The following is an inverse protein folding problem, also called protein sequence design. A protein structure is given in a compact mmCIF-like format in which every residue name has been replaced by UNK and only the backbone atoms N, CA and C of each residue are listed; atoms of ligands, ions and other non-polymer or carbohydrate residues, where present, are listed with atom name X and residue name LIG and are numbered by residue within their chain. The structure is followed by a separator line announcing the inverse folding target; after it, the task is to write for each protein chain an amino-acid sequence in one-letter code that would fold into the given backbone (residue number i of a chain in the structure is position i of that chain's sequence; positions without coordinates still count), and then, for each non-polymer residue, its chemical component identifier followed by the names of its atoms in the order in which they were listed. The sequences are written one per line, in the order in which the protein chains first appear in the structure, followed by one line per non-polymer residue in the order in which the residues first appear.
data_IF_034530410007
#
_entry.id   IF_034530410007
#
_cell.length_a   1.000
_cell.length_b   1.000
_cell.length_c   1.000
_cell.angle_alpha   90.00
_cell.angle_beta   90.00
_cell.angle_gamma   90.00
#
_symmetry.space_group_name_H-M   'P 1'
#
loop_
_entity.id
_entity.type
_entity.pdbx_description
1 polymer ?
#
# COMPACT_ATOMS: atom_id res chain seq x y z
N UNK A 1 23.63 11.11 -7.62
CA UNK A 1 22.40 10.60 -8.20
C UNK A 1 21.66 10.94 -6.61
N UNK A 2 20.54 11.24 -6.41
CA UNK A 2 19.26 10.79 -5.29
C UNK A 2 19.25 9.43 -4.69
N UNK A 3 19.97 9.77 -3.22
CA UNK A 3 19.81 8.98 -1.83
C UNK A 3 18.28 8.57 -2.47
N UNK A 4 18.38 7.10 -2.87
CA UNK A 4 16.95 6.04 -2.90
C UNK A 4 16.98 5.32 -1.29
N UNK A 5 17.90 5.64 -0.69
CA UNK A 5 18.32 4.15 0.48
C UNK A 5 17.08 4.15 1.21
N UNK A 6 16.55 5.28 1.55
CA UNK A 6 15.45 5.35 2.58
C UNK A 6 14.06 4.67 2.01
N UNK A 7 14.01 5.14 0.30
CA UNK A 7 12.62 4.29 0.28
C UNK A 7 13.13 2.83 -0.01
N UNK A 8 13.76 2.28 -0.73
CA UNK A 8 14.88 0.49 -0.64
C UNK A 8 14.28 0.56 0.99
N UNK A 9 14.59 1.23 2.09
CA UNK A 9 14.93 0.38 3.42
C UNK A 9 12.90 0.53 3.57
N UNK A 10 12.38 1.57 3.04
CA UNK A 10 11.15 0.99 3.26
C UNK A 10 10.41 0.02 2.48
N UNK A 11 10.49 0.19 1.21
CA UNK A 11 9.86 -1.29 0.40
C UNK A 11 10.17 -2.48 1.10
N UNK A 12 11.63 -2.62 1.80
CA UNK A 12 11.73 -3.91 2.53
C UNK A 12 11.29 -4.10 3.75
N UNK A 13 10.97 -3.03 4.41
CA UNK A 13 10.58 -3.19 6.00
C UNK A 13 8.93 -3.60 5.96
N UNK A 14 8.43 -3.17 4.84
CA UNK A 14 6.74 -2.87 4.76
C UNK A 14 6.00 -3.90 3.67
N UNK A 15 5.77 -5.36 4.11
CA UNK A 15 5.27 -6.30 3.18
C UNK A 15 3.98 -6.11 3.35
N UNK A 16 2.90 -5.77 4.13
CA UNK A 16 1.54 -5.73 4.39
C UNK A 16 1.07 -4.20 4.44
N UNK A 17 0.01 -4.03 4.68
CA UNK A 17 -0.33 -2.57 4.70
C UNK A 17 -0.55 -2.22 6.25
N UNK A 18 -0.66 -2.97 7.09
CA UNK A 18 -0.12 -3.11 8.72
C UNK A 18 0.96 -2.32 8.94
N UNK A 19 2.20 -2.87 7.98
CA UNK A 19 3.63 -2.86 8.32
C UNK A 19 4.25 -1.26 7.55
N UNK A 20 3.13 -1.04 6.62
CA UNK A 20 2.75 0.31 5.94
C UNK A 20 2.99 1.60 6.91
N UNK A 21 1.67 1.57 7.77
CA UNK A 21 1.14 2.05 8.62
C UNK A 21 1.84 2.38 9.82
N UNK A 22 2.45 1.46 10.58
CA UNK A 22 2.91 1.34 11.33
C UNK A 22 4.67 2.00 11.02
N UNK A 23 5.51 1.72 10.09
CA UNK A 23 6.57 2.55 9.38
C UNK A 23 6.07 4.21 8.96
N UNK A 24 5.05 4.53 8.74
CA UNK A 24 4.40 6.03 8.50
C UNK A 24 4.57 6.53 10.07
N UNK A 25 4.01 5.70 10.82
CA UNK A 25 3.36 6.60 12.13
C UNK A 25 5.19 6.18 12.86
N UNK A 26 5.81 5.85 12.98
CA UNK A 26 7.00 5.80 13.39
C UNK A 26 7.89 6.47 12.89
N UNK A 27 8.02 7.02 11.40
CA UNK A 27 8.42 8.66 11.12
C UNK A 27 7.83 10.09 11.20
N UNK A 28 6.43 9.63 11.48
CA UNK A 28 5.76 11.15 11.69
C UNK A 28 5.86 11.11 13.02
N UNK A 29 6.21 10.30 13.98
CA UNK A 29 6.40 10.04 15.86
C UNK A 29 7.89 10.79 15.46
N UNK A 30 8.98 10.11 14.89
CA UNK A 30 10.05 10.76 14.98
C UNK A 30 10.36 12.26 14.67
N UNK A 31 9.11 12.60 13.71
CA UNK A 31 9.04 14.27 13.28
C UNK A 31 8.32 14.76 14.61
N UNK A 32 7.55 14.67 15.59
CA UNK A 32 7.40 14.84 16.31
C UNK A 32 5.69 15.01 16.59
N UNK A 33 5.14 14.13 15.71
CA UNK A 33 3.92 13.89 15.22
C UNK A 33 3.06 13.22 16.41
N UNK A 34 2.45 13.24 16.71
CA UNK A 34 1.22 12.58 18.13
C UNK A 34 0.11 12.38 17.62
N UNK A 35 0.24 10.63 18.01
CA UNK A 35 -0.52 9.69 17.74
C UNK A 35 -1.84 10.00 18.58
N UNK A 36 -2.96 9.75 17.85
CA UNK A 36 -4.70 9.85 18.81
C UNK A 36 -5.61 9.21 18.28
N UNK A 37 -6.23 8.10 19.45
CA UNK A 37 -7.05 7.36 19.13
C UNK A 37 -8.36 7.94 18.90
N UNK A 38 -9.05 9.26 19.19
CA UNK A 38 -10.10 9.63 19.47
C UNK A 38 -10.09 10.81 19.28
N UNK A 39 -10.99 11.51 17.91
CA UNK A 39 -11.06 12.45 16.94
C UNK A 39 -12.00 13.50 17.42
N UNK A 40 -12.72 13.45 18.45
CA UNK A 40 -13.17 14.00 19.37
C UNK A 40 -12.94 14.61 20.83
N UNK A 41 -11.79 14.40 20.32
CA UNK A 41 -10.63 15.06 21.61
C UNK A 41 -9.48 16.12 21.49
N UNK A 42 -9.31 17.14 22.17
CA UNK A 42 -7.90 18.05 22.04
C UNK A 42 -6.97 17.49 20.71
N UNK A 43 -6.84 17.92 19.52
CA UNK A 43 -6.12 17.53 18.54
C UNK A 43 -5.21 18.39 18.58
N UNK A 44 -3.79 17.62 18.46
CA UNK A 44 -2.59 18.13 18.47
C UNK A 44 -2.41 19.38 16.92
N UNK A 45 -1.41 20.10 17.07
CA UNK A 45 -0.77 20.76 16.15
C UNK A 45 -0.24 19.85 14.63
N UNK A 46 0.40 18.87 15.06
CA UNK A 46 0.60 17.76 14.56
C UNK A 46 0.62 16.72 14.92
N UNK A 47 -0.43 15.66 14.26
CA UNK A 47 -1.38 14.24 14.90
C UNK A 47 -1.63 13.45 13.63
N UNK A 48 -1.64 12.18 13.81
CA UNK A 48 -2.12 11.13 13.39
C UNK A 48 -2.91 10.06 13.98
N UNK A 49 -3.97 9.49 12.91
CA UNK A 49 -5.29 8.50 13.44
C UNK A 49 -4.65 6.86 13.03
N UNK A 50 -4.55 6.24 13.10
CA UNK A 50 -4.80 4.80 12.52
C UNK A 50 -6.28 4.45 12.54
N UNK A 51 -6.63 3.73 11.68
CA UNK A 51 -7.30 2.55 11.57
C UNK A 51 -7.25 1.88 10.92
N UNK A 52 -6.89 0.85 11.65
CA UNK A 52 -6.31 -0.88 10.84
C UNK A 52 -5.11 -0.55 9.84
N UNK A 53 -5.35 -0.77 8.41
CA UNK A 53 -4.35 -0.66 7.48
C UNK A 53 -4.22 0.67 6.80
N UNK A 54 -4.99 1.69 7.48
CA UNK A 54 -4.62 2.94 6.98
C UNK A 54 -4.44 3.91 8.03
N UNK A 55 -3.82 5.14 7.56
CA UNK A 55 -3.31 6.49 8.43
C UNK A 55 -3.76 7.60 8.10
N UNK A 56 -4.26 8.56 8.79
CA UNK A 56 -4.26 9.73 8.75
C UNK A 56 -3.76 10.46 9.22
N UNK A 57 -2.95 11.82 8.81
CA UNK A 57 -2.05 12.69 9.51
C UNK A 57 -2.27 13.80 9.21
N UNK A 58 -1.80 14.89 9.87
CA UNK A 58 -2.04 16.69 10.01
C UNK A 58 -1.08 17.20 10.39
N UNK A 59 -0.38 18.54 9.65
CA UNK A 59 0.20 19.87 10.64
C UNK A 59 -0.65 20.74 9.97
N UNK A 60 -1.60 21.03 11.43
CA UNK A 60 -2.13 21.99 11.04
C UNK A 60 -1.91 23.40 11.46
N UNK A 61 -2.56 24.54 10.41
CA UNK A 61 -3.18 25.45 10.36
C UNK A 61 -4.57 26.06 11.09
N UNK A 62 -4.57 26.90 12.05
CA UNK A 62 -5.89 26.92 12.45
C UNK A 62 -6.79 27.67 11.67
N UNK A 63 -8.12 27.32 11.10
CA UNK A 63 -8.66 28.30 10.15
C UNK A 63 -8.18 28.30 8.83
N UNK A 64 -7.36 27.56 8.13
CA UNK A 64 -6.40 27.47 6.97
C UNK A 64 -7.45 26.06 6.07
N UNK A 65 -6.99 26.48 4.87
CA UNK A 65 -7.64 25.62 3.50
C UNK A 65 -6.75 24.13 4.04
N UNK A 66 -7.26 23.50 3.56
CA UNK A 66 -6.58 21.99 3.49
C UNK A 66 -5.97 21.42 1.82
N UNK A 67 -4.67 21.00 1.99
CA UNK A 67 -3.99 20.27 1.33
C UNK A 67 -3.56 19.00 1.31
N UNK A 68 -4.69 18.31 0.98
CA UNK A 68 -4.53 16.67 1.02
C UNK A 68 -3.38 16.04 0.27
N UNK A 69 -2.25 14.77 0.25
CA UNK A 69 -2.07 14.26 -0.49
C UNK A 69 -3.02 12.41 -0.07
N UNK A 70 -3.42 12.10 -0.82
CA UNK A 70 -3.77 10.80 -0.80
C UNK A 70 -3.45 9.59 -1.63
N UNK A 71 -2.87 8.20 -0.98
CA UNK A 71 -2.71 7.16 -1.69
C UNK A 71 -2.98 6.20 -1.06
N UNK A 72 -2.55 5.06 -1.00
CA UNK A 72 -2.71 3.42 -0.80
C UNK A 72 -1.88 2.88 -0.24
N UNK A 73 -2.26 2.00 0.81
CA UNK A 73 -1.13 1.17 1.61
C UNK A 73 -1.14 -0.29 1.08
N UNK A 74 -2.00 -0.49 0.85
CA UNK A 74 -2.18 -1.90 -0.43
C UNK A 74 -1.51 -2.38 -1.58
N UNK A 75 -1.45 -3.48 -1.78
CA UNK A 75 -0.62 -3.71 -3.02
C UNK A 75 -1.04 -5.55 -3.26
N UNK A 76 -1.65 -5.89 -4.53
CA UNK A 76 -2.11 -7.36 -5.13
C UNK A 76 -0.99 -8.34 -4.24
N UNK A 77 -1.89 -9.11 -4.07
CA UNK A 77 -0.88 -10.24 -3.07
C UNK A 77 -1.82 -11.53 -3.00
N UNK A 78 -1.23 -12.60 -2.18
CA UNK A 78 -1.55 -13.96 -2.25
C UNK A 78 -2.19 -13.81 -0.90
N UNK A 79 -3.30 -13.64 -0.19
CA UNK A 79 -3.59 -13.89 1.66
C UNK A 79 -3.63 -15.34 1.78
N UNK A 80 -3.16 -15.64 2.56
CA UNK A 80 -3.51 -17.14 3.25
C UNK A 80 -5.29 -17.26 4.01
N UNK A 81 -5.70 -18.14 3.71
CA UNK A 81 -7.21 -18.34 4.25
C UNK A 81 -7.14 -18.59 5.38
N UNK A 82 -8.35 -18.30 6.36
CA UNK A 82 -8.45 -18.44 7.86
C UNK A 82 -8.14 -19.57 8.09
N UNK A 83 -8.43 -21.29 7.35
CA UNK A 83 -8.31 -22.36 7.49
C UNK A 83 -7.27 -22.97 6.15
N UNK A 84 -6.13 -22.58 6.49
CA UNK A 84 -5.06 -22.62 4.82
C UNK A 84 -4.53 -23.72 5.02
N UNK A 85 -4.50 -25.02 6.01
CA UNK A 85 -3.82 -26.19 6.15
C UNK A 85 -4.60 -27.09 4.95
N UNK A 86 -4.00 -27.36 3.71
CA UNK A 86 -4.09 -28.09 2.59
C UNK A 86 -2.78 -28.90 2.54
N UNK A 87 -3.48 -30.66 1.80
CA UNK A 87 -2.36 -31.46 1.44
C UNK A 87 -2.66 -32.11 0.11
N UNK A 88 -1.66 -32.58 -0.86
CA UNK A 88 -1.70 -33.03 -1.76
C UNK A 88 -0.32 -33.53 -2.36
N UNK A 89 -0.97 -35.05 -2.61
CA UNK A 89 0.54 -35.65 -3.25
C UNK A 89 1.91 -36.22 -2.30
N UNK A 90 1.47 -35.62 -1.07
CA UNK A 90 2.49 -35.81 -0.01
C UNK A 90 3.32 -34.79 0.16
N UNK A 91 2.90 -33.28 -0.28
CA UNK A 91 3.17 -32.47 -0.05
C UNK A 91 2.23 -31.51 1.21
N UNK A 92 2.38 -30.53 2.07
CA UNK A 92 1.80 -29.64 2.63
C UNK A 92 1.55 -28.35 1.91
N UNK A 93 0.58 -28.33 1.57
CA UNK A 93 0.02 -26.75 1.00
C UNK A 93 -0.48 -25.68 2.07
N UNK A 94 -0.42 -24.25 1.37
CA UNK A 94 -1.21 -23.10 1.87
C UNK A 94 -2.53 -22.81 0.87
N UNK A 95 -3.61 -22.96 1.36
CA UNK A 95 -4.72 -22.04 0.47
C UNK A 95 -4.63 -20.70 1.20
N UNK A 96 -4.56 -19.94 -0.35
CA UNK A 96 -4.69 -18.52 -0.52
C UNK A 96 -5.85 -17.98 -1.48
N UNK A 97 -6.10 -16.57 -1.27
CA UNK A 97 -6.75 -15.53 -1.64
C UNK A 97 -6.32 -14.76 -2.30
N UNK A 98 -6.70 -14.51 -3.57
CA UNK A 98 -6.18 -13.56 -4.88
C UNK A 98 -6.73 -12.47 -4.05
N UNK A 99 -5.89 -11.43 -3.55
CA UNK A 99 -6.26 -10.19 -3.34
C UNK A 99 -5.73 -9.24 -4.38
N UNK A 100 -6.75 -8.76 -5.28
CA UNK A 100 -6.67 -7.63 -6.15
C UNK A 100 -5.89 -7.96 -7.20
N UNK A 101 -6.21 -7.17 -8.06
CA UNK A 101 -5.20 -6.95 -9.49
C UNK A 101 -4.14 -8.09 -9.97
N UNK A 102 -4.02 -8.88 -9.36
CA UNK A 102 -2.89 -9.78 -9.15
C UNK A 102 -2.44 -10.14 -10.97
N UNK A 103 -0.89 -10.40 -11.26
CA UNK A 103 -0.31 -10.85 -12.04
C UNK A 103 -0.33 -12.42 -11.60
N UNK A 104 -1.07 -13.45 -11.86
CA UNK A 104 -0.47 -14.80 -11.10
C UNK A 104 0.35 -15.49 -11.93
N UNK A 105 1.34 -14.68 -13.03
CA UNK A 105 1.99 -15.92 -13.00
C UNK A 105 3.37 -15.06 -12.76
N UNK A 106 3.57 -13.78 -12.50
CA UNK A 106 4.60 -13.19 -11.45
C UNK A 106 5.19 -13.81 -10.67
N UNK A 107 4.12 -14.70 -9.70
CA UNK A 107 3.89 -14.91 -8.17
C UNK A 107 4.82 -16.22 -8.44
N UNK A 108 4.44 -16.93 -9.23
CA UNK A 108 5.51 -18.35 -9.97
C UNK A 108 6.82 -18.54 -9.77
N UNK A 109 7.29 -19.53 -8.74
CA UNK A 109 8.80 -19.77 -8.76
C UNK A 109 9.87 -18.60 -7.99
N UNK A 110 8.42 -17.88 -7.23
CA UNK A 110 9.70 -16.87 -6.42
C UNK A 110 9.46 -17.59 -4.54
N UNK A 111 10.70 -17.12 -4.12
CA UNK A 111 10.73 -17.31 -2.42
C UNK A 111 9.83 -16.55 -1.38
N UNK A 112 9.19 -16.95 -1.09
CA UNK A 112 7.61 -16.20 -0.33
C UNK A 112 8.10 -16.31 1.59
N UNK A 113 7.87 -15.26 1.85
CA UNK A 113 7.93 -15.22 3.21
C UNK A 113 6.61 -14.69 3.86
N UNK A 114 6.37 -14.75 4.74
CA UNK A 114 4.67 -14.71 5.59
C UNK A 114 4.83 -13.25 6.45
N UNK A 115 3.91 -12.48 6.29
CA UNK A 115 3.54 -11.32 7.01
C UNK A 115 2.50 -10.93 7.04
N UNK A 116 2.20 -10.32 8.48
CA UNK A 116 0.45 -9.77 8.50
C UNK A 116 0.74 -9.77 10.17
N UNK A 117 -0.50 -10.02 11.01
CA UNK A 117 -1.06 -9.36 12.18
C UNK A 117 -1.69 -10.96 12.95
N UNK A 118 -1.64 -10.75 14.11
CA UNK A 118 -2.23 -11.97 15.24
C UNK A 118 -3.35 -10.76 16.00
N UNK A 119 -4.30 -11.42 15.98
CA UNK A 119 -5.26 -10.80 17.11
C UNK A 119 -5.55 -12.08 18.74
N UNK A 120 -5.15 -11.51 19.76
CA UNK A 120 -4.94 -12.80 20.63
C UNK A 120 -6.17 -12.55 21.54
N UNK A 121 -6.94 -14.08 22.24
CA UNK A 121 -7.60 -13.66 22.74
C UNK A 121 -8.56 -12.56 23.87
N UNK A 122 -7.46 -12.01 24.64
CA UNK A 122 -7.69 -10.26 25.23
C UNK A 122 -7.36 -9.32 24.02
N UNK A 123 -7.71 -9.30 23.33
CA UNK A 123 -7.88 -8.31 21.27
C UNK A 123 -6.44 -7.58 21.73
N UNK A 124 -5.18 -8.32 22.06
CA UNK A 124 -4.21 -7.40 21.65
C UNK A 124 -3.72 -8.10 20.02
N UNK A 125 -3.13 -6.97 19.78
CA UNK A 125 -2.86 -6.63 17.82
C UNK A 125 -1.28 -7.01 18.21
N UNK A 126 -0.95 -7.88 17.45
CA UNK A 126 0.76 -8.08 17.01
C UNK A 126 1.02 -8.14 15.68
N UNK A 127 1.72 -7.33 14.84
CA UNK A 127 2.30 -7.18 13.85
C UNK A 127 3.78 -8.54 13.76
N UNK A 128 3.88 -9.53 12.79
CA UNK A 128 4.55 -10.11 12.27
C UNK A 128 5.06 -10.00 10.91
N UNK A 129 6.79 -10.50 10.71
CA UNK A 129 7.23 -10.67 9.16
C UNK A 129 8.36 -12.36 9.52
N UNK A 130 7.90 -12.49 8.93
CA UNK A 130 9.03 -13.76 8.81
C UNK A 130 9.47 -13.40 7.43
N UNK A 131 10.40 -13.17 7.10
CA UNK A 131 11.37 -13.00 5.70
C UNK A 131 12.09 -14.25 5.29
N UNK A 132 11.97 -15.59 5.59
CA UNK A 132 12.68 -16.98 5.07
C UNK A 132 11.52 -17.52 3.91
N UNK A 133 12.67 -17.82 3.56
CA UNK A 133 11.74 -18.30 1.97
C UNK A 133 10.80 -19.60 2.10
N UNK A 134 10.07 -19.47 2.96
CA UNK A 134 8.81 -20.40 3.78
C UNK A 134 7.84 -21.16 2.67
N UNK A 135 7.96 -20.34 1.42
CA UNK A 135 6.45 -20.83 0.47
C UNK A 135 6.86 -20.66 -1.01
N UNK A 136 6.46 -21.32 -1.85
CA UNK A 136 6.75 -21.27 -3.34
C UNK A 136 5.61 -21.74 -4.41
N UNK A 137 4.75 -20.86 -5.44
CA UNK A 137 4.19 -21.09 -6.07
C UNK A 137 5.01 -22.16 -7.15
N UNK A 138 5.15 -23.47 -7.30
CA UNK A 138 5.77 -24.04 -8.02
C UNK A 138 5.57 -23.70 -9.74
N UNK A 139 6.11 -23.82 -10.93
CA UNK A 139 5.32 -23.90 -12.13
C UNK A 139 5.22 -24.96 -12.69
N UNK A 140 4.22 -25.51 -13.63
CA UNK A 140 4.49 -27.19 -14.02
C UNK A 140 5.75 -26.47 -14.96
N UNK A 141 6.29 -27.94 -15.32
CA UNK A 141 7.50 -27.90 -15.81
C UNK A 141 6.64 -28.39 -17.61
N UNK A 142 7.51 -27.63 -18.13
CA UNK A 142 7.35 -27.21 -19.76
C UNK A 142 6.92 -28.51 -20.48
N UNK A 143 8.01 -29.59 -20.22
CA UNK A 143 7.60 -30.98 -20.42
C UNK A 143 6.37 -31.61 -20.49
N UNK A 144 5.55 -31.09 -19.71
CA UNK A 144 4.13 -31.88 -18.98
C UNK A 144 2.98 -30.39 -19.66
N UNK A 145 4.02 -29.07 -20.27
CA UNK A 145 2.91 -28.33 -21.08
C UNK A 145 3.43 -28.00 -22.26
N UNK A 146 3.40 -28.71 -22.75
CA UNK A 146 4.67 -28.85 -24.08
C UNK A 146 4.43 -27.14 -25.17
N UNK A 147 3.04 -26.51 -25.26
CA UNK A 147 2.78 -25.90 -25.76
C UNK A 147 2.12 -24.52 -25.12
N UNK A 148 2.58 -24.37 -23.36
CA UNK A 148 2.26 -23.37 -22.89
C UNK A 148 3.38 -21.74 -23.52
N UNK A 149 4.51 -21.74 -24.05
CA UNK A 149 4.88 -20.71 -24.89
C UNK A 149 3.98 -20.07 -25.92
N UNK A 150 3.37 -20.95 -26.46
CA UNK A 150 2.29 -20.33 -27.84
C UNK A 150 0.81 -20.18 -27.09
N UNK A 151 0.34 -21.31 -25.82
CA UNK A 151 -0.73 -20.74 -25.46
C UNK A 151 -0.47 -19.36 -24.85
N UNK A 152 0.63 -19.58 -23.74
CA UNK A 152 0.28 -18.45 -22.84
C UNK A 152 0.30 -19.07 -21.23
N UNK A 153 0.64 -18.94 -20.42
CA UNK A 153 0.88 -19.56 -18.70
C UNK A 153 -0.68 -18.76 -18.77
N UNK A 154 -2.06 -20.70 -18.39
CA UNK A 154 -3.19 -20.29 -18.16
C UNK A 154 -3.16 -21.19 -16.33
N UNK A 155 -3.47 -19.71 -15.57
CA UNK A 155 -3.39 -20.57 -14.62
C UNK A 155 -4.93 -20.15 -13.51
N UNK A 156 -5.48 -21.44 -12.97
CA UNK A 156 -6.33 -21.65 -12.44
C UNK A 156 -6.24 -21.10 -11.14
N UNK A 157 -6.68 -20.12 -10.28
CA UNK A 157 -6.89 -18.95 -9.22
C UNK A 157 -6.77 -20.04 -7.98
N UNK A 158 -7.53 -21.22 -8.10
CA UNK A 158 -7.92 -21.86 -7.49
C UNK A 158 -7.12 -23.11 -6.85
N UNK A 159 -6.76 -23.68 -7.66
CA UNK A 159 -6.02 -25.09 -8.11
C UNK A 159 -4.46 -25.14 -8.35
N UNK A 160 -3.81 -24.24 -8.90
CA UNK A 160 -2.57 -23.74 -9.33
C UNK A 160 -1.46 -22.81 -8.54
N UNK A 161 -2.69 -21.98 -7.63
CA UNK A 161 -1.98 -20.81 -6.62
C UNK A 161 -2.18 -21.05 -5.50
N UNK A 162 -1.82 -22.65 -4.97
CA UNK A 162 -2.38 -22.86 -3.99
C UNK A 162 -0.32 -23.20 -3.60
N UNK A 163 0.69 -22.32 -2.83
CA UNK A 163 1.79 -22.38 -2.82
C UNK A 163 2.16 -23.78 -2.02
N UNK A 164 3.45 -24.22 -2.19
CA UNK A 164 3.94 -25.90 -1.25
C UNK A 164 4.46 -24.77 0.18
N UNK A 165 4.68 -25.68 0.70
CA UNK A 165 5.85 -24.81 2.05
C UNK A 165 6.04 -26.21 2.62
N UNK A 166 5.81 -27.45 3.09
CA UNK A 166 6.36 -28.35 3.44
C UNK A 166 5.96 -29.98 2.50
N UNK A 167 7.29 -31.14 3.25
CA UNK A 167 7.09 -32.28 2.91
C UNK A 167 6.51 -33.48 3.94
N UNK A 168 6.14 -31.97 4.88
CA UNK A 168 5.58 -32.86 6.10
C UNK A 168 3.95 -32.40 6.72
N UNK A 169 3.07 -32.89 7.16
CA UNK A 169 2.41 -32.18 7.68
C UNK A 169 2.55 -30.92 8.53
N UNK A 170 2.13 -29.40 8.46
CA UNK A 170 2.45 -28.61 9.50
C UNK A 170 0.90 -27.49 9.70
N UNK A 171 0.40 -27.58 10.64
CA UNK A 171 -0.45 -26.82 11.12
C UNK A 171 0.25 -25.51 10.85
N UNK A 172 -1.13 -24.62 10.19
CA UNK A 172 -0.30 -23.16 10.60
C UNK A 172 -0.55 -22.54 11.64
N UNK A 173 -1.48 -22.55 12.00
CA UNK A 173 -1.54 -21.78 13.58
C UNK A 173 -0.40 -22.23 14.78
N UNK A 174 0.17 -23.62 14.55
CA UNK A 174 0.99 -24.15 15.50
C UNK A 174 2.13 -23.25 15.13
N UNK A 175 2.35 -22.85 13.27
CA UNK A 175 3.67 -22.65 13.21
C UNK A 175 3.67 -21.17 13.61
N UNK A 176 2.49 -20.68 13.38
CA UNK A 176 2.11 -18.65 13.87
C UNK A 176 2.58 -18.58 14.85
N UNK A 177 1.71 -19.32 16.05
CA UNK A 177 1.97 -19.48 17.02
C UNK A 177 3.46 -19.60 17.59
N UNK A 178 4.72 -20.19 17.11
CA UNK A 178 6.19 -19.96 17.09
C UNK A 178 6.76 -19.14 16.49
N UNK A 179 6.25 -18.77 15.48
CA UNK A 179 6.96 -17.23 14.49
C UNK A 179 6.20 -16.08 15.37
N UNK A 180 5.45 -16.12 16.04
CA UNK A 180 4.89 -14.49 16.59
C UNK A 180 5.43 -14.51 18.64
N UNK A 181 5.29 -15.50 18.97
CA UNK A 181 4.92 -16.18 20.08
C UNK A 181 3.89 -15.94 21.29
N UNK A 182 3.08 -15.80 20.80
CA UNK A 182 1.44 -15.64 20.46
C UNK A 182 0.66 -16.83 21.09
N UNK A 183 0.48 -17.47 22.33
CA UNK A 183 0.07 -18.64 22.13
C UNK A 183 -1.37 -18.88 21.96
N UNK A 184 -2.26 -17.46 22.23
CA UNK A 184 -3.64 -17.61 22.40
C UNK A 184 -4.23 -17.09 20.82
N UNK A 185 -3.89 -17.23 20.20
CA UNK A 185 -4.31 -16.40 18.81
C UNK A 185 -5.74 -16.86 18.60
N UNK A 186 -6.47 -16.37 18.72
CA UNK A 186 -8.22 -15.85 18.00
C UNK A 186 -8.14 -15.97 16.34
N UNK A 187 -7.58 -14.81 15.95
CA UNK A 187 -7.70 -14.52 14.33
C UNK A 187 -6.29 -14.07 14.27
N UNK A 188 -6.11 -14.02 12.65
CA UNK A 188 -5.06 -13.72 11.55
C UNK A 188 -5.54 -13.19 10.42
N UNK A 189 -4.81 -12.25 10.25
CA UNK A 189 -4.53 -11.81 8.50
C UNK A 189 -3.02 -11.94 8.17
N UNK A 190 -2.52 -12.71 6.89
CA UNK A 190 -1.60 -13.34 7.03
C UNK A 190 -1.19 -13.58 5.09
N UNK A 191 0.11 -12.14 4.71
CA UNK A 191 0.01 -12.24 3.42
C UNK A 191 1.24 -12.89 2.87
N UNK A 192 1.45 -13.42 1.75
CA UNK A 192 2.73 -13.65 1.38
C UNK A 192 3.38 -12.41 0.26
N UNK A 193 4.32 -12.77 0.65
CA UNK A 193 5.68 -11.69 -0.21
C UNK A 193 6.64 -12.25 -0.68
N UNK A 194 7.59 -11.84 -1.90
CA UNK A 194 8.88 -12.01 -2.57
C UNK A 194 9.91 -11.53 -1.37
N UNK A 195 10.49 -12.39 -1.12
CA UNK A 195 11.83 -12.06 0.04
C UNK A 195 12.75 -11.52 -0.92
N UNK A 196 12.85 -11.56 -2.01
CA UNK A 196 14.06 -10.73 -2.75
C UNK A 196 14.20 -9.05 -2.63
N UNK A 197 15.26 -8.54 -2.16
CA UNK A 197 14.75 -6.86 -1.71
C UNK A 197 14.82 -6.01 -2.67
N UNK A 198 14.28 -4.84 -2.70
CA UNK A 198 14.29 -4.23 -3.28
C UNK A 198 15.45 -3.14 -3.46
N UNK A 199 15.96 -3.12 -4.37
CA UNK A 199 17.45 -2.67 -5.47
C UNK A 199 16.96 -1.81 -6.55
N UNK A 200 18.24 -1.27 -6.90
CA UNK A 200 18.72 -0.83 -7.79
C UNK A 200 18.80 -1.85 -9.10
N UNK A 201 18.78 -1.11 -10.26
CA UNK A 201 18.35 -2.25 -11.51
C UNK A 201 19.05 -0.84 -12.81
N UNK A 202 19.77 -2.24 -13.36
CA UNK A 202 20.50 -1.27 -14.58
C UNK A 202 21.95 -1.42 -14.37
N UNK A 203 22.39 -1.58 -15.84
CA UNK A 203 23.92 -1.28 -15.85
C UNK A 203 24.32 0.40 -15.25
N UNK A 204 23.44 0.96 -15.04
CA UNK A 204 24.24 2.57 -14.75
C UNK A 204 23.26 2.65 -13.23
N UNK A 205 22.49 2.01 -12.28
CA UNK A 205 21.72 1.71 -11.61
C UNK A 205 20.25 2.67 -12.05
N UNK A 206 20.18 3.02 -12.67
CA UNK A 206 18.91 4.26 -13.30
C UNK A 206 17.26 3.90 -12.59
N UNK A 207 17.63 2.37 -12.77
CA UNK A 207 15.56 1.99 -12.34
C UNK A 207 15.48 1.36 -10.98
N UNK A 208 14.62 1.36 -10.04
CA UNK A 208 14.68 1.01 -8.70
C UNK A 208 13.57 -1.05 -9.45
N UNK A 209 13.76 -1.81 -8.38
CA UNK A 209 13.21 -2.83 -8.66
C UNK A 209 12.07 -3.42 -7.30
N UNK A 210 11.30 -3.68 -7.18
CA UNK A 210 10.73 -3.70 -5.75
C UNK A 210 9.53 -4.62 -5.94
N UNK A 211 8.45 -5.19 -5.57
CA UNK A 211 7.58 -5.67 -5.64
C UNK A 211 6.93 -4.25 -4.58
N UNK A 212 5.43 -4.28 -5.07
CA UNK A 212 4.78 -3.41 -3.88
C UNK A 212 4.80 -2.02 -4.15
N UNK A 213 5.94 -1.87 -5.06
CA UNK A 213 6.07 0.03 -5.76
C UNK A 213 4.91 0.78 -5.96
N UNK A 214 3.58 -0.11 -6.19
CA UNK A 214 2.64 -0.05 -6.72
C UNK A 214 1.65 -0.28 -4.97
N UNK A 215 1.20 0.73 -4.34
CA UNK A 215 1.50 1.97 -4.27
C UNK A 215 2.31 2.44 -3.00
N UNK A 216 3.42 1.79 -2.60
CA UNK A 216 4.56 2.12 -1.30
C UNK A 216 5.29 2.97 -1.82
N UNK A 217 5.45 3.74 -2.91
CA UNK A 217 6.24 4.61 -3.48
C UNK A 217 5.50 5.77 -3.07
N UNK A 218 4.17 5.93 -3.03
CA UNK A 218 3.62 7.30 -2.88
C UNK A 218 3.33 7.37 -1.27
N UNK A 219 3.30 6.62 -0.83
CA UNK A 219 3.09 6.21 0.95
C UNK A 219 4.51 6.83 1.27
N UNK A 220 5.83 6.66 0.79
CA UNK A 220 6.86 6.99 1.22
C UNK A 220 6.96 8.23 0.91
N UNK A 221 6.72 8.46 -0.41
CA UNK A 221 6.88 10.01 -0.50
C UNK A 221 5.85 10.80 0.18
N UNK A 222 4.69 10.64 0.30
CA UNK A 222 3.87 11.83 1.28
C UNK A 222 4.12 11.43 2.38
N UNK A 223 4.33 10.50 3.21
CA UNK A 223 4.90 10.68 4.48
C UNK A 223 5.95 10.89 4.68
N UNK A 224 7.22 11.23 3.98
CA UNK A 224 8.67 11.96 4.19
C UNK A 224 8.05 13.30 3.74
N UNK A 225 7.47 14.04 2.75
CA UNK A 225 7.27 15.41 2.56
C UNK A 225 6.26 16.23 4.08
N UNK A 226 4.99 14.94 4.59
CA UNK A 226 4.74 15.50 5.80
C UNK A 226 5.32 15.63 6.47
N UNK A 227 6.48 14.43 7.08
CA UNK A 227 7.20 14.60 8.26
C UNK A 227 8.23 15.92 8.23
N UNK A 228 8.68 15.84 6.37
CA UNK A 228 9.49 17.12 6.66
C UNK A 228 8.89 18.43 6.95
N UNK A 229 7.39 18.57 6.56
CA UNK A 229 6.45 20.09 6.84
C UNK A 229 6.62 20.69 8.00
N UNK A 230 7.07 22.14 7.71
CA UNK A 230 6.77 22.98 8.54
C UNK A 230 5.55 23.37 8.36
N UNK A 231 4.66 24.04 9.67
CA UNK A 231 3.59 24.72 9.20
C UNK A 231 3.36 26.17 8.77
N UNK A 232 2.26 25.96 7.65
CA UNK A 232 2.24 26.91 6.31
C UNK A 232 0.72 27.76 6.63
N UNK A 233 0.51 27.86 5.22
CA UNK A 233 -0.37 28.98 5.11
C UNK A 233 -1.74 27.80 4.97
N UNK A 234 -1.58 26.55 4.97
CA UNK A 234 -2.40 25.70 4.82
C UNK A 234 -2.60 24.68 6.08
N UNK A 235 -3.90 23.87 6.15
CA UNK A 235 -3.50 22.44 7.09
C UNK A 235 -3.40 21.76 6.17
N UNK A 236 -1.48 21.03 6.00
CA UNK A 236 -1.20 20.00 5.15
C UNK A 236 -1.82 18.41 6.13
N UNK A 237 -2.53 17.52 4.94
CA UNK A 237 -2.99 16.23 4.99
C UNK A 237 -2.59 15.31 4.53
N UNK A 238 -2.10 14.25 5.10
CA UNK A 238 -1.65 13.18 4.58
C UNK A 238 -2.80 11.80 4.87
N UNK A 239 -3.61 11.10 4.06
CA UNK A 239 -4.31 10.10 3.91
C UNK A 239 -3.75 8.73 3.72
N UNK A 240 -3.55 7.84 4.02
CA UNK A 240 -3.02 6.56 3.40
C UNK A 240 -4.26 5.57 3.48
N UNK A 241 -4.52 5.05 2.60
CA UNK A 241 -5.82 4.03 3.02
C UNK A 241 -5.71 2.60 2.13
N UNK A 242 -6.31 1.47 2.94
CA UNK A 242 -6.36 0.38 2.59
C UNK A 242 -7.49 -0.14 1.26
N UNK A 243 -7.73 -1.46 1.17
CA UNK A 243 -8.43 -1.50 -0.12
C UNK A 243 -9.10 -1.06 -1.61
N UNK A 244 -7.66 -0.11 -1.50
CA UNK A 244 -7.56 0.51 -3.17
C UNK A 244 -7.87 -0.68 -4.09
N UNK A 245 -6.77 -1.50 -3.99
CA UNK A 245 -6.81 -2.99 -5.33
C UNK A 245 -8.23 -3.54 -5.50
N UNK A 246 -8.87 -3.49 -4.16
CA UNK A 246 -10.58 -3.97 -4.17
C UNK A 246 -11.83 -3.47 -4.20
N UNK A 247 -11.36 -1.84 -4.86
CA UNK A 247 -12.38 -0.72 -4.85
C UNK A 247 -12.85 0.03 -3.91
N UNK A 248 -12.03 0.00 -2.69
CA UNK A 248 -11.94 1.20 -1.47
C UNK A 248 -13.40 1.01 -0.67
N UNK A 249 -14.17 0.04 -1.11
CA UNK A 249 -15.63 0.01 -0.49
C UNK A 249 -15.19 -0.46 0.71
N UNK A 250 -14.46 0.04 1.95
CA UNK A 250 -14.21 -0.57 3.47
C UNK A 250 -14.86 1.04 4.44
N UNK A 251 -14.50 0.44 5.92
CA UNK A 251 -14.50 1.60 6.41
C UNK A 251 -12.97 1.84 6.71
N UNK A 252 -12.20 1.47 6.03
CA UNK A 252 -10.57 1.77 6.04
C UNK A 252 -10.40 2.42 4.73
N UNK A 253 -10.88 2.27 3.73
CA UNK A 253 -10.68 2.19 2.67
C UNK A 253 -10.77 3.91 1.79
N UNK A 254 -10.46 4.19 0.75
CA UNK A 254 -10.70 5.40 0.26
C UNK A 254 -12.34 6.20 0.04
N UNK A 255 -12.97 5.23 -0.06
CA UNK A 255 -14.74 5.42 0.35
C UNK A 255 -15.20 5.36 1.54
N UNK A 256 -14.20 5.03 2.70
CA UNK A 256 -14.52 5.15 4.19
C UNK A 256 -14.60 6.09 4.50
N UNK A 257 -14.93 6.35 5.82
CA UNK A 257 -15.68 7.54 5.93
C UNK A 257 -13.73 8.65 7.11
N UNK A 258 -12.88 7.70 7.16
CA UNK A 258 -11.72 8.35 7.63
C UNK A 258 -11.47 10.02 7.55
N UNK A 259 -11.26 10.20 6.14
CA UNK A 259 -10.41 11.53 5.46
C UNK A 259 -11.79 12.48 5.98
N UNK A 260 -13.16 12.18 5.41
CA UNK A 260 -13.93 13.27 6.26
C UNK A 260 -13.61 13.32 7.48
N UNK A 261 -14.09 12.80 8.61
CA UNK A 261 -14.16 12.61 9.99
C UNK A 261 -12.51 13.09 10.31
N UNK A 262 -11.46 13.33 9.49
CA UNK A 262 -10.50 13.74 10.04
C UNK A 262 -10.27 15.10 9.10
N UNK A 263 -10.95 15.68 8.54
CA UNK A 263 -11.09 17.04 8.18
C UNK A 263 -12.14 17.79 9.11
N UNK A 264 -13.50 16.93 9.17
CA UNK A 264 -14.35 17.60 10.01
C UNK A 264 -14.23 17.76 11.41
N UNK A 265 -13.23 16.61 12.03
CA UNK A 265 -12.73 17.16 13.37
C UNK A 265 -11.80 18.65 13.58
N UNK A 266 -10.83 18.45 12.62
CA UNK A 266 -9.74 19.63 12.37
C UNK A 266 -10.67 20.80 12.25
N UNK A 267 -11.69 21.06 11.53
CA UNK A 267 -12.66 21.95 11.44
C UNK A 267 -13.19 22.41 12.84
N UNK A 268 -13.74 21.34 13.10
CA UNK A 268 -14.61 21.69 14.55
C UNK A 268 -13.24 21.80 15.54
N UNK A 269 -12.40 21.72 15.81
CA UNK A 269 -11.24 21.80 16.20
C UNK A 269 -11.27 23.77 16.36
N UNK A 270 -11.14 23.94 15.21
CA UNK A 270 -10.82 25.52 14.60
C UNK A 270 -12.09 26.66 14.91
N UNK A 271 -13.18 25.49 15.78
CA UNK A 271 -14.13 26.37 15.58
C UNK A 271 -15.37 26.81 14.07
N UNK A 272 -15.21 26.07 13.18
CA UNK A 272 -15.45 26.03 12.07
C UNK A 272 -16.89 25.47 12.06
N UNK A 273 -18.04 26.25 12.07
CA UNK A 273 -19.32 25.61 11.94
C UNK A 273 -19.67 25.25 10.82
N UNK A 274 -20.46 23.99 10.67
CA UNK A 274 -20.92 23.42 9.11
C UNK A 274 -20.80 23.99 7.90
N UNK A 275 -21.53 25.40 7.93
CA UNK A 275 -21.58 26.08 6.18
C UNK A 275 -19.86 26.95 6.45
N UNK A 276 -18.91 26.98 7.19
CA UNK A 276 -17.85 27.63 7.11
C UNK A 276 -16.96 26.22 6.03
N UNK A 277 -17.02 25.14 6.85
CA UNK A 277 -16.43 24.01 6.37
C UNK A 277 -16.42 23.84 4.76
N UNK A 278 -18.05 23.80 4.73
CA UNK A 278 -17.94 23.91 2.93
C UNK A 278 -17.62 24.47 2.51
N UNK A 279 -16.92 26.25 2.55
CA UNK A 279 -16.32 26.86 1.87
C UNK A 279 -14.80 26.50 1.83
N UNK A 280 -14.63 26.26 3.40
CA UNK A 280 -13.03 25.28 3.61
C UNK A 280 -12.80 24.32 2.51
N UNK A 281 -13.81 23.46 2.35
CA UNK A 281 -13.52 22.46 1.31
C UNK A 281 -13.28 22.84 0.08
N UNK A 282 -14.09 23.95 -0.48
CA UNK A 282 -14.27 24.15 -1.88
C UNK A 282 -12.96 25.29 -2.18
N UNK A 283 -12.33 25.28 -1.51
CA UNK A 283 -10.78 25.82 -1.43
C UNK A 283 -9.63 25.14 -1.22
N UNK A 284 -10.27 23.54 -0.51
CA UNK A 284 -9.73 23.18 -0.36
C UNK A 284 -8.53 22.60 -2.23
N UNK A 285 -7.61 20.92 -1.45
CA UNK A 285 -7.52 20.97 -2.89
C UNK A 285 -6.68 19.23 -2.26
N UNK A 286 -6.82 18.10 -3.05
CA UNK A 286 -6.51 16.86 -3.15
C UNK A 286 -6.05 16.18 -4.37
N UNK A 287 -4.57 16.10 -3.81
CA UNK A 287 -3.39 15.26 -4.62
C UNK A 287 -3.52 13.57 -4.36
N UNK A 288 -4.29 13.32 -5.45
CA UNK A 288 -3.80 12.05 -5.21
C UNK A 288 -2.93 10.99 -5.93
N UNK A 289 -1.71 10.93 -5.31
CA UNK A 289 -0.92 10.55 -5.88
C UNK A 289 -0.98 8.83 -5.89
N UNK A 290 -0.46 8.33 -6.82
CA UNK A 290 -0.80 6.83 -7.61
C UNK A 290 0.33 6.28 -8.58
N UNK A 291 0.57 5.46 -8.96
CA UNK A 291 1.28 5.31 -9.85
C UNK A 291 1.08 4.98 -11.41
N UNK A 292 1.73 5.19 -12.18
CA UNK A 292 1.14 5.98 -13.29
C UNK A 292 2.54 4.94 -14.68
N UNK A 293 1.74 4.42 -15.61
CA UNK A 293 2.25 3.46 -16.75
C UNK A 293 3.31 4.33 -17.23
N UNK A 294 4.88 3.52 -17.35
CA UNK A 294 5.94 4.23 -17.68
C UNK A 294 5.15 3.33 -19.35
N UNK A 295 5.79 4.15 -20.67
CA UNK A 295 5.77 3.30 -21.94
C UNK A 295 6.62 1.87 -21.83
N UNK A 296 6.19 0.80 -22.19
CA UNK A 296 6.77 -0.41 -21.77
C UNK A 296 7.79 -0.28 -23.57
N UNK A 297 9.17 -0.53 -23.68
CA UNK A 297 9.62 -0.39 -25.00
C UNK A 297 9.02 -1.68 -25.57
N UNK A 298 8.76 -2.52 -25.42
CA UNK A 298 8.64 -3.99 -26.02
C UNK A 298 6.93 -3.92 -26.32
N UNK A 299 6.13 -2.62 -25.50
CA UNK A 299 3.93 -3.19 -26.05
C UNK A 299 4.04 -1.69 -26.13
N UNK A 300 4.97 -0.82 -27.02
CA UNK A 300 4.43 0.61 -27.30
C UNK A 300 3.00 0.93 -27.74
N UNK A 301 2.38 0.51 -28.48
CA UNK A 301 1.09 0.37 -28.78
C UNK A 301 0.01 0.31 -27.91
N UNK A 302 0.39 -0.04 -26.48
CA UNK A 302 -0.53 0.34 -25.64
C UNK A 302 -0.74 1.61 -24.74
N UNK A 303 0.11 2.72 -25.51
CA UNK A 303 -0.20 4.09 -25.10
C UNK A 303 -0.50 4.99 -26.00
N UNK A 304 -1.34 6.02 -25.36
CA UNK A 304 -1.41 6.94 -26.81
C UNK A 304 -0.43 7.70 -27.09
N UNK A 305 0.08 8.12 -28.70
CA UNK A 305 1.31 8.23 -28.92
C UNK A 305 2.13 9.60 -28.72
N UNK A 306 1.07 10.69 -27.81
CA UNK A 306 1.24 11.53 -27.09
C UNK A 306 1.41 11.88 -25.79
N UNK A 307 1.02 10.79 -24.91
CA UNK A 307 0.94 10.29 -23.52
C UNK A 307 1.11 9.26 -22.99
N UNK A 308 2.74 9.79 -23.26
CA UNK A 308 3.50 8.16 -22.92
C UNK A 308 4.73 8.26 -21.65
N UNK A 309 4.52 8.47 -20.92
CA UNK A 309 5.56 9.15 -20.02
C UNK A 309 6.79 8.03 -19.73
N UNK A 310 7.97 8.49 -19.62
CA UNK A 310 8.67 8.22 -19.77
C UNK A 310 9.75 7.80 -17.60
N UNK A 311 9.94 6.35 -17.85
CA UNK A 311 11.06 6.63 -16.31
C UNK A 311 11.84 7.77 -16.43
N UNK A 312 12.07 8.15 -15.02
CA UNK A 312 13.34 9.24 -14.99
C UNK A 312 13.39 10.83 -15.71
N UNK A 313 12.17 10.60 -16.13
CA UNK A 313 11.26 12.24 -16.59
C UNK A 313 10.06 13.19 -15.56
N UNK A 314 10.14 12.89 -14.46
CA UNK A 314 9.39 13.17 -13.79
C UNK A 314 8.21 12.35 -13.43
N UNK A 315 7.26 13.47 -12.26
CA UNK A 315 5.81 12.80 -11.67
C UNK A 315 4.80 12.60 -13.29
N UNK A 316 4.24 11.71 -13.85
CA UNK A 316 3.22 11.89 -14.86
C UNK A 316 1.79 12.42 -13.57
N UNK A 317 0.77 13.37 -14.70
CA UNK A 317 -0.45 13.86 -14.25
C UNK A 317 -0.85 12.90 -15.05
N UNK A 318 -1.90 12.42 -14.50
CA UNK A 318 -2.92 11.48 -15.03
C UNK A 318 -4.40 12.25 -15.35
N UNK A 319 -4.64 11.85 -16.80
CA UNK A 319 -6.12 12.82 -17.28
C UNK A 319 -6.96 11.69 -18.16
N UNK A 320 -8.47 11.57 -17.65
CA UNK A 320 -9.11 10.75 -18.49
C UNK A 320 -10.53 11.36 -17.81
N UNK A 321 -11.13 11.71 -19.51
CA UNK A 321 -12.52 12.42 -19.63
C UNK A 321 -13.10 11.50 -18.91
N UNK A 322 -13.70 10.37 -18.70
CA UNK A 322 -14.53 9.45 -18.00
C UNK A 322 -14.75 9.56 -16.40
N UNK A 323 -13.50 10.37 -15.56
CA UNK A 323 -13.41 10.74 -14.68
C UNK A 323 -12.77 9.16 -13.95
N UNK A 324 -11.91 8.41 -14.52
CA UNK A 324 -11.20 7.25 -14.12
C UNK A 324 -9.87 8.20 -12.99
N UNK A 325 -9.74 9.22 -13.81
CA UNK A 325 -8.79 10.31 -12.91
C UNK A 325 -9.41 11.46 -12.54
N UNK A 326 -9.97 12.10 -11.37
CA UNK A 326 -10.34 13.22 -10.68
C UNK A 326 -9.82 14.60 -11.54
N UNK A 327 -8.37 14.62 -12.19
CA UNK A 327 -7.57 15.68 -12.73
C UNK A 327 -8.69 16.47 -13.51
N UNK A 328 -8.77 17.59 -13.06
CA UNK A 328 -9.63 19.01 -14.05
C UNK A 328 -8.52 19.97 -14.72
N UNK A 329 -8.77 20.55 -15.42
CA UNK A 329 -8.34 21.70 -16.18
C UNK A 329 -7.76 22.31 -14.79
N UNK A 330 -8.49 22.67 -13.64
CA UNK A 330 -8.01 23.66 -12.73
C UNK A 330 -6.60 22.86 -11.62
N UNK A 331 -7.26 21.53 -11.64
CA UNK A 331 -6.11 20.58 -10.58
C UNK A 331 -4.65 20.83 -11.56
N UNK A 332 -4.83 20.19 -12.92
CA UNK A 332 -3.65 20.30 -13.49
C UNK A 332 -2.73 21.62 -13.47
N UNK A 333 -3.26 22.79 -13.71
CA UNK A 333 -2.68 24.11 -13.40
C UNK A 333 -1.87 24.48 -12.01
N UNK A 334 -2.94 23.75 -11.50
CA UNK A 334 -2.34 24.79 -10.17
C UNK A 334 -1.02 22.98 -9.43
N UNK A 335 -0.85 22.24 -10.13
CA UNK A 335 0.08 21.12 -10.06
C UNK A 335 1.59 21.53 -10.88
N UNK A 336 1.12 22.20 -12.18
CA UNK A 336 1.98 22.51 -12.82
C UNK A 336 2.78 23.54 -12.46
N UNK A 337 1.48 24.65 -11.73
CA UNK A 337 2.34 25.84 -11.32
C UNK A 337 4.02 25.68 -10.17
N UNK A 338 3.25 24.46 -9.29
CA UNK A 338 3.79 24.37 -8.02
C UNK A 338 5.41 23.41 -8.31
N UNK A 339 4.65 22.34 -9.93
CA UNK A 339 6.16 21.95 -10.41
C UNK A 339 7.23 23.07 -11.10
N UNK A 340 7.25 23.85 -11.84
CA UNK A 340 7.94 24.74 -12.19
C UNK A 340 8.25 25.37 -11.46
N UNK A 341 7.73 26.20 -9.86
CA UNK A 341 8.40 26.82 -9.10
C UNK A 341 9.39 26.14 -8.85
#
# INVERSE_FOLDING_TARGET
MADNTSLLQWLDACPTPFHVVRRAAESLGTAGFTAVDRLGAELPAKGYVIRDGSIAAWSRTAGADFRVVGGHTDSPNLRIHPNPDMSAAGWSQLSVEIYGGVLLNSWLDRDLGIAGRVVSKDGRITDFCDRSPLARVPQLAVHLDRDVNDRGVQLDRQSHMMPVWATTTVNFRDWLTAATGVADIVAFDAHLFDVTPASLLGSDGSLIASGRLDNQLSCWAATTALAAHEPGRHTAVMVLNDHEEVGSDSATGASGPLLESVLTALGEADGLGAAARHDVFARSFCLSADNAHAVHPNYQERHEPRHAPVINRGPALKLNGNQRYATSARGAALIRTVADD
#
